data_IF_864382644978
#
_entry.id   IF_864382644978
#
_cell.length_a   1.000
_cell.length_b   1.000
_cell.length_c   1.000
_cell.angle_alpha   90.00
_cell.angle_beta   90.00
_cell.angle_gamma   90.00
#
_symmetry.space_group_name_H-M   'P 1'
#
loop_
_entity.id
_entity.type
_entity.pdbx_description
1 polymer ?
#
# COMPACT_ATOMS: atom_id res chain seq x y z
N UNK A 1 8.27 18.21 7.96
CA UNK A 1 9.14 16.94 6.62
C UNK A 1 7.39 16.07 6.35
N UNK A 2 7.46 15.88 5.05
CA UNK A 2 6.48 14.99 4.24
C UNK A 2 7.09 13.64 4.35
N UNK A 3 6.23 12.73 5.35
CA UNK A 3 6.47 11.56 5.78
C UNK A 3 5.77 11.11 4.70
N UNK A 4 6.49 10.09 3.43
CA UNK A 4 5.74 9.22 2.48
C UNK A 4 5.66 7.50 2.92
N UNK A 5 5.12 7.11 2.89
CA UNK A 5 5.14 5.46 3.05
C UNK A 5 4.72 4.85 1.72
N UNK A 6 5.01 3.53 1.40
CA UNK A 6 5.28 2.74 0.69
C UNK A 6 3.99 1.63 1.12
N UNK A 7 3.30 1.58 -0.05
CA UNK A 7 1.87 0.84 0.09
C UNK A 7 1.95 0.21 -1.05
N UNK A 8 1.65 -1.41 -0.77
CA UNK A 8 1.16 -2.04 -1.90
C UNK A 8 0.33 -2.41 -2.88
N UNK A 9 0.70 -2.37 -4.43
CA UNK A 9 -0.51 -1.88 -4.74
C UNK A 9 -1.38 -3.10 -5.00
N UNK A 10 -1.33 -4.34 -4.58
CA UNK A 10 -2.56 -5.22 -4.50
C UNK A 10 -2.94 -5.64 -3.01
N UNK A 11 -2.53 -5.43 -2.22
CA UNK A 11 -3.20 -5.49 -0.84
C UNK A 11 -3.62 -3.91 0.23
N UNK A 12 -3.29 -3.06 -0.20
CA UNK A 12 -2.83 -1.65 0.63
C UNK A 12 -2.17 -1.95 1.36
N UNK A 13 -1.25 -2.89 1.86
CA UNK A 13 -0.46 -3.34 3.00
C UNK A 13 1.10 -1.99 2.89
N UNK A 14 0.87 -1.43 3.85
CA UNK A 14 2.50 -0.73 4.20
C UNK A 14 3.76 -1.70 4.72
N UNK A 15 2.71 -3.30 4.86
CA UNK A 15 4.46 -3.77 4.87
C UNK A 15 5.03 -4.30 3.53
N UNK A 16 5.88 -3.38 2.91
CA UNK A 16 6.63 -3.76 1.85
C UNK A 16 7.93 -3.12 2.18
N UNK A 17 9.24 -4.45 2.07
CA UNK A 17 10.41 -3.95 1.54
C UNK A 17 11.24 -3.93 0.45
N UNK A 18 11.94 -3.33 0.26
CA UNK A 18 13.05 -2.61 -0.73
C UNK A 18 13.79 -4.15 -0.99
N UNK A 19 14.10 -4.92 -1.86
CA UNK A 19 14.66 -5.90 -2.48
C UNK A 19 15.62 -5.79 -2.63
N UNK A 20 17.20 -5.23 -2.47
CA UNK A 20 18.63 -4.70 -3.32
C UNK A 20 19.42 -6.06 -4.01
N UNK A 21 18.53 -6.99 -3.76
CA UNK A 21 19.61 -7.86 -4.59
C UNK A 21 20.31 -8.15 -5.93
N UNK A 22 20.23 -7.22 -6.59
CA UNK A 22 20.80 -6.86 -7.65
C UNK A 22 20.91 -5.73 -8.96
N UNK A 23 20.84 -5.36 -9.85
CA UNK A 23 20.77 -4.29 -10.42
C UNK A 23 19.98 -3.50 -10.48
N UNK A 24 18.87 -3.43 -10.10
CA UNK A 24 16.90 -3.27 -10.11
C UNK A 24 16.80 -3.76 -8.83
N UNK A 25 16.31 -2.59 -7.22
CA UNK A 25 15.63 -3.27 -6.30
C UNK A 25 14.17 -3.54 -6.55
N UNK A 26 13.48 -4.94 -6.11
CA UNK A 26 12.17 -4.72 -6.52
C UNK A 26 11.87 -4.91 -4.83
N UNK A 27 10.51 -3.98 -4.74
CA UNK A 27 9.51 -3.93 -3.56
C UNK A 27 8.58 -5.29 -3.71
N UNK A 28 9.13 -6.06 -2.39
CA UNK A 28 8.25 -7.18 -1.59
C UNK A 28 7.13 -6.91 -0.45
N UNK A 29 6.10 -7.17 -1.28
CA UNK A 29 4.75 -7.31 0.19
C UNK A 29 5.44 -8.54 0.78
N UNK A 30 5.40 -8.19 2.06
CA UNK A 30 5.03 -9.77 2.97
C UNK A 30 3.64 -10.24 3.24
N UNK A 31 2.51 -8.98 3.61
CA UNK A 31 1.52 -9.57 3.56
C UNK A 31 0.32 -10.31 2.19
N UNK A 32 0.56 -9.73 1.20
CA UNK A 32 0.10 -10.48 -0.13
C UNK A 32 1.46 -11.54 -1.18
N UNK A 33 2.49 -11.00 -0.75
CA UNK A 33 3.12 -11.53 -1.53
C UNK A 33 3.85 -11.42 -3.04
N UNK A 34 2.78 -9.89 -3.40
CA UNK A 34 3.86 -8.42 -4.23
C UNK A 34 4.91 -8.69 -4.37
N UNK A 35 5.72 -9.12 -5.27
CA UNK A 35 7.33 -8.67 -6.18
C UNK A 35 7.04 -8.21 -7.36
N UNK A 36 7.76 -7.01 -7.50
CA UNK A 36 7.56 -5.96 -8.79
C UNK A 36 8.74 -4.53 -8.34
N UNK A 37 8.89 -4.06 -9.35
CA UNK A 37 9.38 -2.74 -9.43
C UNK A 37 8.36 -1.76 -9.26
N UNK A 38 7.02 -2.02 -8.72
CA UNK A 38 6.33 -0.66 -8.83
C UNK A 38 5.81 -0.73 -7.24
N UNK A 39 5.35 0.55 -7.02
CA UNK A 39 5.24 0.54 -5.19
C UNK A 39 4.06 1.55 -5.45
N UNK A 40 3.64 1.99 -4.52
CA UNK A 40 2.64 3.35 -4.77
C UNK A 40 3.37 3.84 -3.17
N UNK A 41 3.74 5.02 -3.58
CA UNK A 41 4.32 6.45 -2.68
C UNK A 41 2.75 7.35 -2.21
N UNK A 42 2.57 7.18 -1.20
CA UNK A 42 1.21 7.97 -0.53
C UNK A 42 2.38 8.93 0.82
N UNK A 43 1.49 10.06 1.38
CA UNK A 43 1.75 10.74 2.20
C UNK A 43 0.77 9.69 3.37
N UNK A 44 0.85 10.02 4.55
CA UNK A 44 0.36 9.87 5.73
C UNK A 44 -1.50 10.18 5.51
N UNK A 45 -1.57 11.44 5.52
CA UNK A 45 -2.92 11.86 4.86
C UNK A 45 -3.33 10.99 3.57
N UNK A 46 -2.66 10.64 2.92
CA UNK A 46 -3.57 10.23 1.48
C UNK A 46 -3.70 8.89 1.71
N UNK A 47 -3.01 8.23 3.04
CA UNK A 47 -3.13 6.93 2.89
C UNK A 47 -4.60 6.76 4.01
N UNK A 48 -4.36 7.55 5.05
CA UNK A 48 -5.87 7.49 5.64
C UNK A 48 -7.20 7.83 5.46
N UNK A 49 -6.79 8.78 4.32
CA UNK A 49 -8.67 8.74 3.39
C UNK A 49 -8.61 7.93 2.59
N UNK A 50 -7.64 6.99 2.12
CA UNK A 50 -7.83 5.61 1.22
C UNK A 50 -8.71 4.70 2.05
N UNK A 51 -8.03 4.41 3.39
CA UNK A 51 -8.27 3.72 4.43
C UNK A 51 -10.35 4.33 4.70
N UNK A 52 -10.52 5.57 5.18
CA UNK A 52 -11.32 6.17 5.24
C UNK A 52 -12.64 5.95 4.26
N UNK A 53 -12.23 5.83 2.85
CA UNK A 53 -13.08 5.47 1.82
C UNK A 53 -13.58 4.22 1.70
N UNK A 54 -13.03 3.16 2.15
CA UNK A 54 -12.70 1.72 1.75
C UNK A 54 -13.95 1.31 3.54
N UNK A 55 -13.65 1.64 4.18
CA UNK A 55 -14.36 1.75 5.10
C UNK A 55 -15.80 2.03 5.10
N UNK A 56 -15.69 3.26 4.55
CA UNK A 56 -17.28 3.78 4.28
C UNK A 56 -17.94 2.77 2.76
N UNK A 57 -17.16 2.65 2.56
CA UNK A 57 -18.08 1.35 0.83
C UNK A 57 -18.01 0.14 1.77
N UNK A 58 -17.33 -0.14 2.18
CA UNK A 58 -17.85 -1.54 3.29
C UNK A 58 -19.26 -1.23 3.83
N UNK A 59 -19.12 -0.48 4.54
CA UNK A 59 -20.32 0.14 5.59
C UNK A 59 -22.46 0.40 4.21
N UNK A 60 -21.65 0.95 3.54
CA UNK A 60 -22.83 1.07 2.23
C UNK A 60 -23.10 -0.31 1.48
N UNK A 61 -22.50 -0.85 1.50
CA UNK A 61 -22.54 -2.28 0.86
C UNK A 61 -23.55 -3.59 1.62
N UNK A 62 -22.96 -3.18 2.77
CA UNK A 62 -23.63 -4.52 3.81
C UNK A 62 -25.06 -3.64 4.47
N UNK A 63 -25.33 -2.35 4.68
CA UNK A 63 -26.91 -1.78 4.71
C UNK A 63 -27.86 -2.32 3.14
N UNK A 64 -27.41 -3.00 2.13
CA UNK A 64 -28.51 -3.15 1.63
C UNK A 64 -28.79 -4.64 1.56
#
# INVERSE_FOLDING_TARGET
MSLRILVCPVCNSTDVELDTGGVSGKYYCKNCGYIGSYVMEMTEGEYEEMHKMEEMKKEHDESK
#
